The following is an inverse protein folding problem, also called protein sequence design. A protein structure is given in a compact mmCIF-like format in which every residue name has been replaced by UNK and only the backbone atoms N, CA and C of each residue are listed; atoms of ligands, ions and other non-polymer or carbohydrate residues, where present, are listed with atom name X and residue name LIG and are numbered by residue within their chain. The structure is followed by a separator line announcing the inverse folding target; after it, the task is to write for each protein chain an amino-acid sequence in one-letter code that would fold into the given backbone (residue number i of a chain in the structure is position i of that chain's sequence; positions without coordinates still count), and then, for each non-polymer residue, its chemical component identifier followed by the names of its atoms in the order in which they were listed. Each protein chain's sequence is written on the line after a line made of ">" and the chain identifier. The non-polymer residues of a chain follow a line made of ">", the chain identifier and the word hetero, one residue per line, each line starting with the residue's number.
data_IF_701278888046
#
_entry.id   IF_701278888046
#
_cell.length_a   1.000
_cell.length_b   1.000
_cell.length_c   1.000
_cell.angle_alpha   90.00
_cell.angle_beta   90.00
_cell.angle_gamma   90.00
#
_symmetry.space_group_name_H-M   'P 1'
#
loop_
_entity.id
_entity.type
_entity.pdbx_description
1 polymer ?
#
# COMPACT_ATOMS: atom_id res chain seq x y z
N UNK A 1 4.46 7.46 -22.93
CA UNK A 1 4.67 7.92 -21.57
C UNK A 1 4.06 8.94 -20.74
N UNK A 2 3.75 8.75 -19.35
CA UNK A 2 3.24 9.42 -18.26
C UNK A 2 4.30 10.75 -18.45
N UNK A 3 3.58 11.59 -17.88
CA UNK A 3 4.12 13.01 -17.87
C UNK A 3 3.87 12.96 -15.94
N UNK A 4 4.93 14.20 -15.75
CA UNK A 4 4.85 13.94 -14.13
C UNK A 4 3.59 14.63 -13.92
N UNK A 5 2.68 14.44 -13.06
CA UNK A 5 1.56 14.15 -12.17
C UNK A 5 0.29 13.67 -13.14
N UNK A 6 0.70 13.05 -13.84
CA UNK A 6 -0.51 11.62 -14.74
C UNK A 6 -0.21 10.69 -14.08
N UNK A 7 -1.35 9.68 -14.05
CA UNK A 7 -1.51 8.55 -13.06
C UNK A 7 -2.24 7.16 -14.36
N UNK A 8 -1.60 6.14 -14.00
CA UNK A 8 -2.39 5.01 -14.73
C UNK A 8 -2.96 4.32 -13.54
N UNK A 9 -4.23 3.69 -14.00
CA UNK A 9 -5.32 2.83 -13.22
C UNK A 9 -5.00 1.50 -13.78
N UNK A 10 -5.12 0.46 -13.42
CA UNK A 10 -4.65 -0.96 -13.53
C UNK A 10 -5.27 -1.63 -12.76
N UNK A 11 -6.27 -2.93 -13.00
CA UNK A 11 -6.69 -4.01 -12.16
C UNK A 11 -5.61 -4.63 -11.39
N UNK A 12 -5.39 -5.31 -10.11
CA UNK A 12 -4.22 -5.79 -9.57
C UNK A 12 -4.25 -7.32 -10.57
N UNK A 13 -5.01 -7.52 -11.27
CA UNK A 13 -4.72 -8.83 -12.15
C UNK A 13 -4.03 -8.65 -13.19
N UNK A 14 -3.76 -7.43 -13.74
CA UNK A 14 -3.35 -7.14 -15.13
C UNK A 14 -1.62 -7.14 -14.74
N UNK A 15 -1.28 -8.18 -16.09
CA UNK A 15 0.18 -8.62 -16.00
C UNK A 15 0.98 -6.88 -16.61
N UNK A 16 2.15 -6.68 -15.93
CA UNK A 16 2.59 -5.44 -16.21
C UNK A 16 4.12 -5.58 -15.79
N UNK A 17 5.20 -4.87 -16.41
CA UNK A 17 6.59 -5.11 -16.44
C UNK A 17 6.67 -3.83 -16.38
N UNK A 18 8.80 -3.24 -16.27
CA UNK A 18 9.06 -1.96 -16.37
C UNK A 18 10.16 -2.20 -17.63
N UNK A 19 10.27 -1.62 -18.46
CA UNK A 19 11.34 -1.72 -19.50
C UNK A 19 12.55 -1.13 -18.76
N UNK A 20 13.67 -1.22 -19.03
CA UNK A 20 14.82 -0.74 -18.36
C UNK A 20 15.32 1.10 -18.45
N UNK A 21 15.86 1.50 -17.22
CA UNK A 21 15.80 2.88 -17.57
C UNK A 21 16.78 3.35 -18.50
N UNK A 22 16.90 3.73 -19.49
CA UNK A 22 18.34 3.94 -20.30
C UNK A 22 18.21 5.77 -20.39
N UNK A 23 17.80 6.48 -19.43
CA UNK A 23 18.41 7.84 -19.35
C UNK A 23 18.91 8.40 -18.25
N UNK A 24 19.88 9.33 -18.23
CA UNK A 24 20.53 9.91 -17.30
C UNK A 24 19.93 10.37 -15.90
N UNK A 25 18.62 10.22 -15.87
CA UNK A 25 17.83 10.74 -14.69
C UNK A 25 17.08 9.54 -14.50
N UNK A 26 16.49 9.53 -12.87
CA UNK A 26 15.80 8.47 -12.30
C UNK A 26 14.69 8.60 -12.50
N UNK A 27 13.57 7.59 -12.74
CA UNK A 27 12.44 7.63 -12.85
C UNK A 27 11.60 6.77 -11.50
N UNK A 28 10.61 7.86 -11.08
CA UNK A 28 10.15 8.09 -10.02
C UNK A 28 8.57 7.56 -10.07
N UNK A 29 7.76 6.24 -9.46
CA UNK A 29 6.54 6.10 -9.52
C UNK A 29 6.19 5.78 -8.56
N UNK A 30 4.98 6.55 -7.61
CA UNK A 30 4.40 6.46 -6.27
C UNK A 30 3.09 5.54 -6.93
N UNK A 31 3.03 4.14 -6.27
CA UNK A 31 1.86 3.33 -6.30
C UNK A 31 0.59 3.70 -4.96
N UNK A 32 -0.04 3.72 -5.16
CA UNK A 32 -1.39 3.14 -4.25
C UNK A 32 -1.99 2.25 -4.50
N UNK A 33 -2.13 1.34 -3.43
CA UNK A 33 -2.29 0.26 -3.53
C UNK A 33 -2.97 -0.54 -2.49
N UNK A 34 -4.33 -0.58 -2.02
CA UNK A 34 -5.40 -0.87 -2.70
C UNK A 34 -6.45 0.05 -2.74
N UNK A 35 -7.08 0.78 -3.93
CA UNK A 35 -8.44 1.21 -3.81
C UNK A 35 -9.59 -0.09 -3.42
N UNK A 36 -10.19 -0.13 -2.79
CA UNK A 36 -11.07 -0.77 -2.60
C UNK A 36 -12.33 -0.75 -1.78
N UNK A 37 -13.31 -1.30 -2.06
CA UNK A 37 -14.95 -1.05 -1.43
C UNK A 37 -15.02 -1.86 -0.07
N UNK A 38 -15.65 -1.73 0.74
CA UNK A 38 -15.71 -1.88 2.18
C UNK A 38 -15.94 -3.08 2.01
N UNK A 39 -16.44 -4.03 1.41
CA UNK A 39 -16.81 -5.32 1.49
C UNK A 39 -15.44 -6.55 1.07
N UNK A 40 -14.40 -5.50 0.55
CA UNK A 40 -13.04 -6.09 0.51
C UNK A 40 -12.54 -6.74 2.05
N UNK A 41 -11.85 -8.04 2.31
CA UNK A 41 -11.54 -8.61 2.75
C UNK A 41 -9.73 -9.13 2.78
N UNK A 42 -8.81 -9.09 3.25
CA UNK A 42 -7.52 -9.40 3.05
C UNK A 42 -7.56 -10.72 3.97
N UNK A 43 -7.29 -11.80 3.40
CA UNK A 43 -7.43 -12.92 3.49
C UNK A 43 -6.19 -13.81 4.48
N UNK A 44 -4.74 -12.83 4.66
CA UNK A 44 -3.87 -13.19 5.02
C UNK A 44 -3.38 -12.02 5.80
N UNK A 45 -3.43 -11.87 7.68
CA UNK A 45 -3.31 -10.38 8.25
C UNK A 45 -4.08 -9.41 8.24
N UNK A 46 -3.69 -8.56 9.11
CA UNK A 46 -4.73 -7.71 9.67
C UNK A 46 -5.73 -6.73 8.49
N UNK A 47 -6.52 -6.18 7.99
CA UNK A 47 -7.15 -5.26 7.39
C UNK A 47 -6.76 -4.13 7.51
N UNK A 48 -5.53 -3.62 7.22
CA UNK A 48 -5.61 -2.03 7.85
C UNK A 48 -5.70 -1.12 6.40
N UNK A 49 -6.64 0.14 6.99
CA UNK A 49 -7.12 0.72 5.88
C UNK A 49 -6.84 1.76 6.09
N UNK A 50 -7.05 3.12 5.43
CA UNK A 50 -7.19 4.32 5.32
C UNK A 50 -8.58 4.24 4.36
N UNK A 51 -9.16 5.52 5.15
CA UNK A 51 -11.16 5.94 4.63
C UNK A 51 -10.08 7.06 3.65
N UNK A 52 -10.84 7.14 2.09
CA UNK A 52 -10.77 8.27 1.64
C UNK A 52 -12.21 9.00 0.93
N UNK A 53 -13.46 7.83 1.03
CA UNK A 53 -14.42 8.25 0.77
C UNK A 53 -15.27 7.56 1.26
N UNK A 54 -16.87 8.01 2.09
CA UNK A 54 -17.65 7.55 1.81
C UNK A 54 -18.14 6.13 2.87
N UNK A 55 -17.33 5.86 4.00
CA UNK A 55 -17.06 4.41 4.45
C UNK A 55 -17.96 5.02 5.81
N UNK A 56 -19.18 4.61 6.36
CA UNK A 56 -19.73 4.45 7.48
C UNK A 56 -19.60 3.16 8.06
N UNK A 57 -19.61 3.03 9.37
CA UNK A 57 -20.04 1.70 10.22
C UNK A 57 -19.30 0.36 9.55
N UNK A 58 -17.73 0.82 9.23
CA UNK A 58 -16.47 0.18 9.08
C UNK A 58 -16.46 -1.32 10.16
N UNK A 59 -16.31 -2.49 10.06
CA UNK A 59 -16.19 -3.77 11.22
C UNK A 59 -14.87 -4.37 10.38
N UNK A 60 -14.29 -5.06 11.29
CA UNK A 60 -13.44 -5.60 11.10
C UNK A 60 -11.92 -4.87 10.37
N UNK A 61 -12.05 -4.00 10.40
CA UNK A 61 -10.91 -3.12 10.24
C UNK A 61 -10.19 -2.33 10.80
N UNK A 62 -8.82 -2.05 10.80
CA UNK A 62 -7.92 -1.60 11.32
C UNK A 62 -7.64 0.13 10.81
N UNK A 63 -8.38 0.96 11.46
CA UNK A 63 -8.33 2.35 10.59
C UNK A 63 -7.09 3.19 10.78
N UNK A 64 -6.21 3.60 9.79
CA UNK A 64 -5.18 4.09 10.19
C UNK A 64 -5.45 6.03 9.92
N UNK A 65 -4.64 6.55 10.62
CA UNK A 65 -4.78 7.86 10.70
C UNK A 65 -4.46 8.48 8.89
N UNK A 66 -4.52 9.53 9.11
CA UNK A 66 -4.15 10.46 8.15
C UNK A 66 -2.76 11.44 8.61
N UNK A 67 -1.69 11.30 8.39
CA UNK A 67 -0.55 11.99 9.37
C UNK A 67 -0.87 13.68 9.40
N UNK A 68 -0.77 14.26 10.68
CA UNK A 68 -1.17 15.57 10.68
C UNK A 68 0.06 16.52 10.16
N UNK A 69 0.94 16.00 10.09
CA UNK A 69 2.61 16.93 9.82
C UNK A 69 3.45 15.77 9.07
N UNK A 70 4.82 16.42 8.75
CA UNK A 70 5.91 15.77 8.21
C UNK A 70 6.54 14.84 9.49
N UNK A 71 6.72 13.44 8.94
CA UNK A 71 7.37 12.30 10.07
C UNK A 71 6.08 12.51 12.00
N UNK A 72 4.87 12.85 11.83
CA UNK A 72 3.81 12.68 12.97
C UNK A 72 4.43 11.41 13.44
N UNK A 73 4.83 11.45 14.74
CA UNK A 73 5.31 9.89 15.32
C UNK A 73 4.27 8.79 15.46
N UNK A 74 3.15 9.02 15.58
CA UNK A 74 1.94 8.44 15.46
C UNK A 74 1.65 7.36 13.84
N UNK A 75 1.96 8.36 12.84
CA UNK A 75 2.04 8.10 11.50
C UNK A 75 2.94 7.26 11.32
N UNK A 76 4.35 7.16 11.75
CA UNK A 76 5.35 6.71 11.74
C UNK A 76 5.42 5.38 12.61
N UNK A 77 4.24 4.79 13.65
CA UNK A 77 4.66 4.03 14.45
C UNK A 77 3.31 2.87 13.87
N UNK A 78 2.15 4.23 12.78
CA UNK A 78 1.20 3.06 11.85
C UNK A 78 2.01 2.45 10.95
N UNK A 79 2.78 3.32 10.26
CA UNK A 79 3.88 3.01 9.57
C UNK A 79 4.67 1.52 9.73
N UNK A 80 5.11 1.72 10.63
CA UNK A 80 5.83 0.35 11.65
C UNK A 80 5.15 -0.93 11.50
N UNK A 81 3.92 -0.30 12.10
CA UNK A 81 3.28 -1.64 12.08
C UNK A 81 2.59 -2.44 10.87
N UNK A 82 2.44 -1.45 10.25
CA UNK A 82 2.02 -1.79 8.54
C UNK A 82 2.89 -2.67 8.20
N UNK A 83 4.31 -1.86 7.93
CA UNK A 83 5.06 -2.97 7.22
C UNK A 83 5.49 -4.51 7.89
N UNK A 84 5.34 -4.58 9.74
CA UNK A 84 5.02 -5.97 10.28
C UNK A 84 3.73 -6.78 9.16
N UNK A 85 2.52 -6.06 9.40
CA UNK A 85 1.49 -6.81 8.38
C UNK A 85 1.76 -7.31 7.30
N UNK A 86 2.91 -6.55 6.58
CA UNK A 86 2.76 -6.52 5.26
C UNK A 86 3.88 -7.87 5.07
N UNK A 87 4.96 -7.64 6.09
CA UNK A 87 5.78 -8.68 6.09
C UNK A 87 4.97 -10.25 6.06
N UNK A 88 4.14 -10.53 7.15
CA UNK A 88 3.24 -11.95 7.58
C UNK A 88 2.68 -11.80 5.81
N UNK A 89 1.92 -10.74 5.47
CA UNK A 89 1.50 -11.27 4.34
C UNK A 89 2.69 -11.90 2.91
N UNK A 90 3.59 -11.37 2.54
CA UNK A 90 3.79 -11.84 1.70
C UNK A 90 4.96 -12.51 1.90
N UNK A 91 5.50 -12.76 3.36
CA UNK A 91 6.37 -14.16 4.07
C UNK A 91 5.22 -15.43 4.01
N UNK A 92 3.95 -15.34 4.15
CA UNK A 92 2.88 -16.37 4.41
C UNK A 92 3.63 -17.58 3.90
N UNK A 93 3.95 -18.80 4.88
CA UNK A 93 4.55 -19.71 4.58
C UNK A 93 6.02 -19.83 3.73
N UNK A 94 6.44 -19.08 4.09
CA UNK A 94 7.82 -18.75 3.20
C UNK A 94 8.98 -19.41 4.72
N UNK A 95 9.79 -20.40 4.12
CA UNK A 95 10.60 -20.47 5.09
C UNK A 95 11.46 -20.05 6.12
N UNK A 96 12.13 -18.94 5.27
CA UNK A 96 13.19 -17.36 5.58
C UNK A 96 11.96 -16.38 5.31
N UNK A 97 11.74 -15.26 6.08
CA UNK A 97 12.06 -13.88 6.08
C UNK A 97 12.83 -13.14 6.10
N UNK A 98 13.16 -12.08 5.08
CA UNK A 98 14.27 -11.24 5.08
C UNK A 98 13.90 -10.03 6.00
N UNK A 99 14.82 -9.70 6.93
CA UNK A 99 14.70 -8.83 7.65
C UNK A 99 14.37 -7.42 6.89
N UNK A 100 13.73 -6.26 6.94
CA UNK A 100 13.82 -5.23 6.61
C UNK A 100 14.28 -4.17 7.04
#
# INVERSE_FOLDING_TARGET
>A
MLRPGQISLHHARTVHGSLPNRGKQRRLGVALQCYMRPDCRQVIGENLVQVVRGCSGLSGYSILGRPAKEMDSAAVSERASANQNWTKILYHGAPQVRPY
#
